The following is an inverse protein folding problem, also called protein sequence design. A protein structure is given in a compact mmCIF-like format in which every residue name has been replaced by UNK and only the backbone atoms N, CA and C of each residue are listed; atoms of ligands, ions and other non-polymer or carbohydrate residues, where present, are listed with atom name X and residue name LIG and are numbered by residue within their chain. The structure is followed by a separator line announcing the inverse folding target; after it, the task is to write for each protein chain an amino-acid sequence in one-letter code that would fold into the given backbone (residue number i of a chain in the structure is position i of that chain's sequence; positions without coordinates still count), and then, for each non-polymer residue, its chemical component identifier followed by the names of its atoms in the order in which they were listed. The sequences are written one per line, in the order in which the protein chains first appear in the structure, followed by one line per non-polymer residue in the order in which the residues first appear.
data_IF_684759635821
#
_entry.id   IF_684759635821
#
_cell.length_a   1.000
_cell.length_b   1.000
_cell.length_c   1.000
_cell.angle_alpha   90.00
_cell.angle_beta   90.00
_cell.angle_gamma   90.00
#
_symmetry.space_group_name_H-M   'P 1'
#
loop_
_entity.id
_entity.type
_entity.pdbx_description
1 polymer ?
#
# COMPACT_ATOMS: atom_id res chain seq x y z
N UNK A 1 -11.15 7.33 40.12
CA UNK A 1 -11.35 6.59 39.32
C UNK A 1 -10.21 6.61 38.45
N UNK A 2 -9.84 5.25 38.22
CA UNK A 2 -8.64 4.63 37.10
C UNK A 2 -9.19 4.93 35.74
N UNK A 3 -8.84 5.47 34.79
CA UNK A 3 -9.09 5.32 33.44
C UNK A 3 -8.64 4.23 32.80
N UNK A 4 -10.09 3.57 32.29
CA UNK A 4 -10.31 2.32 31.28
C UNK A 4 -8.89 2.89 30.26
N UNK A 5 -7.96 2.04 30.19
CA UNK A 5 -7.30 1.67 28.91
C UNK A 5 -8.18 1.13 27.95
N UNK A 6 -8.64 1.75 27.16
CA UNK A 6 -8.90 1.04 25.65
C UNK A 6 -8.06 -0.12 25.25
N UNK A 7 -8.73 -1.45 25.28
CA UNK A 7 -7.63 -2.18 24.60
C UNK A 7 -8.18 -2.18 23.59
N UNK A 8 -7.36 -1.61 22.24
CA UNK A 8 -7.67 -1.62 21.13
C UNK A 8 -7.25 -2.47 20.84
N UNK A 9 -7.69 -3.51 20.80
CA UNK A 9 -7.44 -5.28 20.17
C UNK A 9 -7.77 -5.10 18.21
N UNK A 10 -6.88 -4.54 17.70
CA UNK A 10 -6.56 -4.13 16.61
C UNK A 10 -6.21 -5.90 15.80
N UNK A 11 -7.35 -6.41 15.34
CA UNK A 11 -6.41 -7.76 14.45
C UNK A 11 -5.52 -7.55 13.52
N UNK A 12 -4.36 -8.04 13.59
CA UNK A 12 -3.46 -8.27 12.97
C UNK A 12 -4.16 -8.76 11.91
N UNK A 13 -3.65 -7.66 10.61
CA UNK A 13 -4.05 -8.10 9.33
C UNK A 13 -2.38 -8.16 8.78
N UNK A 14 -2.17 -9.27 7.60
CA UNK A 14 -1.05 -9.66 7.05
C UNK A 14 -1.35 -9.45 5.64
N UNK A 15 -0.28 -8.61 4.93
CA UNK A 15 -0.03 -8.40 3.63
C UNK A 15 1.07 -8.70 3.57
N UNK A 16 1.00 -8.94 1.88
CA UNK A 16 1.89 -9.09 0.82
C UNK A 16 2.81 -7.91 0.08
N UNK A 17 4.03 -7.95 0.79
CA UNK A 17 4.59 -6.63 -0.34
C UNK A 17 6.05 -7.23 -0.82
N UNK A 18 6.35 -6.74 -2.10
CA UNK A 18 7.40 -6.89 -2.27
C UNK A 18 8.78 -6.57 -1.62
N UNK A 19 10.14 -7.31 -1.34
CA UNK A 19 10.99 -6.78 -0.70
C UNK A 19 11.89 -5.32 -0.70
N UNK A 20 11.86 -5.02 -1.96
CA UNK A 20 12.23 -3.66 -2.16
C UNK A 20 11.19 -2.92 -1.80
N UNK A 21 9.96 -3.12 -1.41
CA UNK A 21 8.94 -1.93 -0.73
C UNK A 21 8.94 -2.20 0.59
N UNK A 22 9.39 -3.39 1.21
CA UNK A 22 8.96 -3.59 2.80
C UNK A 22 10.74 -2.53 3.10
N UNK A 23 11.62 -3.02 2.40
CA UNK A 23 12.56 -2.47 2.84
C UNK A 23 12.81 -0.70 2.81
N UNK A 24 12.36 -0.04 1.85
CA UNK A 24 11.74 1.24 2.08
C UNK A 24 10.58 1.50 2.96
N UNK A 25 9.98 1.07 3.25
CA UNK A 25 9.13 0.90 4.35
C UNK A 25 9.86 0.71 5.89
N UNK A 26 10.69 -0.13 5.71
CA UNK A 26 11.36 -0.25 7.55
C UNK A 26 12.76 0.78 7.26
N UNK A 27 13.29 1.18 5.98
CA UNK A 27 13.97 2.59 6.61
C UNK A 27 13.40 3.91 6.78
N UNK A 28 12.07 4.21 5.99
CA UNK A 28 11.28 5.46 6.22
C UNK A 28 10.90 4.97 7.73
N UNK A 29 10.39 4.09 8.87
CA UNK A 29 9.88 3.85 9.57
C UNK A 29 11.05 4.02 10.89
N UNK A 30 12.29 3.51 10.34
CA UNK A 30 13.55 3.89 11.41
C UNK A 30 14.16 5.78 11.28
N UNK A 31 13.67 6.04 9.94
CA UNK A 31 14.00 7.73 9.96
C UNK A 31 12.77 8.60 10.68
N UNK A 32 11.26 8.67 10.71
CA UNK A 32 10.47 9.11 11.37
C UNK A 32 9.58 8.15 12.39
N UNK A 33 10.49 7.36 12.96
CA UNK A 33 10.13 6.51 14.61
C UNK A 33 8.57 6.18 14.25
N UNK A 34 7.87 6.12 12.92
CA UNK A 34 6.26 5.57 12.98
C UNK A 34 5.96 4.13 12.53
N UNK A 35 5.41 3.68 12.73
CA UNK A 35 4.79 2.64 12.95
C UNK A 35 4.62 2.37 11.47
N UNK A 36 4.56 0.71 11.08
CA UNK A 36 4.26 0.32 9.52
C UNK A 36 2.89 0.57 9.64
N UNK A 37 1.91 0.35 10.29
CA UNK A 37 0.20 0.90 9.87
C UNK A 37 0.16 2.49 10.01
N UNK A 38 1.14 3.07 10.58
CA UNK A 38 1.10 4.25 10.36
C UNK A 38 1.19 5.09 9.49
N UNK A 39 2.37 4.55 8.66
CA UNK A 39 2.67 4.89 7.72
C UNK A 39 2.06 4.04 6.26
N UNK A 40 1.18 3.02 6.74
CA UNK A 40 0.60 2.61 5.50
C UNK A 40 -0.79 3.02 5.06
N UNK A 41 -1.51 4.24 6.26
CA UNK A 41 -2.45 4.80 6.50
C UNK A 41 -2.26 6.49 5.93
N UNK A 42 -0.86 6.61 5.98
CA UNK A 42 -0.30 7.96 5.67
C UNK A 42 -0.30 7.96 4.46
N UNK A 43 0.39 6.61 3.65
CA UNK A 43 0.25 6.55 1.94
C UNK A 43 -1.05 6.60 1.35
N UNK A 44 -1.96 5.66 2.41
CA UNK A 44 -3.24 5.59 1.93
C UNK A 44 -4.44 7.04 1.46
N UNK A 45 -3.68 7.63 2.68
CA UNK A 45 -4.54 9.07 2.55
C UNK A 45 -3.93 10.26 1.59
N UNK A 46 -2.37 9.83 1.66
CA UNK A 46 -1.72 10.60 0.08
C UNK A 46 -2.31 10.25 -1.29
N UNK A 47 -2.33 8.95 -1.10
CA UNK A 47 -2.87 8.41 -2.63
C UNK A 47 -4.34 8.26 -2.68
N UNK A 48 -5.18 8.13 -1.82
CA UNK A 48 -6.48 7.77 -2.26
C UNK A 48 -6.85 8.64 -3.44
N UNK A 49 -6.98 10.18 -3.67
CA UNK A 49 -6.73 11.12 -5.01
C UNK A 49 -6.90 10.25 -5.96
N UNK A 50 -5.79 9.82 -6.02
CA UNK A 50 -4.64 8.97 -7.60
C UNK A 50 -4.99 7.40 -7.26
N UNK A 51 -5.45 6.53 -6.62
CA UNK A 51 -5.82 5.22 -6.17
C UNK A 51 -6.58 4.81 -7.66
N UNK A 52 -6.97 5.41 -8.23
CA UNK A 52 -7.98 4.49 -9.25
C UNK A 52 -6.71 4.74 -10.15
N UNK A 53 -5.67 6.11 -10.73
CA UNK A 53 -5.06 5.86 -11.67
C UNK A 53 -4.39 4.73 -11.49
N UNK A 54 -3.16 4.62 -10.01
CA UNK A 54 -2.34 3.43 -9.29
C UNK A 54 -2.78 2.01 -9.60
N UNK A 55 -3.90 2.23 -9.31
CA UNK A 55 -4.20 0.86 -9.80
C UNK A 55 -4.85 0.24 -10.54
N UNK A 56 -4.79 1.34 -11.47
CA UNK A 56 -5.47 0.55 -13.14
C UNK A 56 -6.98 0.97 -12.84
N UNK A 57 -7.90 1.13 -12.41
CA UNK A 57 -9.23 1.16 -13.01
C UNK A 57 -9.34 0.75 -14.34
N UNK A 58 -10.06 -0.10 -14.73
CA UNK A 58 -10.36 -0.52 -15.62
C UNK A 58 -10.95 0.36 -16.90
N UNK A 59 -9.97 0.99 -17.58
CA UNK A 59 -10.37 2.18 -18.50
C UNK A 59 -10.77 1.69 -19.75
N UNK A 60 -12.30 1.78 -20.55
CA UNK A 60 -12.16 0.94 -21.36
C UNK A 60 -11.50 1.48 -22.33
N UNK A 61 -10.50 0.71 -23.05
CA UNK A 61 -9.80 0.75 -24.01
C UNK A 61 -9.89 0.87 -25.17
N UNK A 62 -10.88 1.59 -25.80
CA UNK A 62 -11.44 2.41 -27.02
C UNK A 62 -10.14 1.74 -28.47
N UNK A 63 -9.33 0.75 -27.95
CA UNK A 63 -8.18 0.81 -29.18
C UNK A 63 -8.44 -0.70 -29.33
N UNK A 64 -7.74 -0.84 -30.46
CA UNK A 64 -7.95 -2.48 -31.36
C UNK A 64 -6.97 -3.08 -30.85
N UNK A 65 -5.73 -2.48 -30.39
CA UNK A 65 -4.97 -3.44 -29.49
C UNK A 65 -5.11 -3.45 -27.63
N UNK A 66 -5.38 -4.37 -27.00
CA UNK A 66 -5.28 -3.91 -25.63
C UNK A 66 -3.57 -3.17 -25.64
N UNK A 67 -4.10 -2.04 -25.25
CA UNK A 67 -2.80 -1.59 -24.86
C UNK A 67 -1.84 -1.98 -23.28
N UNK A 68 -1.18 -3.35 -23.29
CA UNK A 68 -0.45 -3.89 -22.59
C UNK A 68 0.30 -2.45 -21.77
N UNK A 69 -0.39 -1.79 -20.91
CA UNK A 69 0.19 -0.89 -20.35
C UNK A 69 1.53 -1.49 -19.49
N UNK A 70 2.68 -1.16 -19.73
CA UNK A 70 3.58 -1.53 -18.95
C UNK A 70 3.29 -1.24 -17.67
N UNK A 71 2.74 -1.69 -16.66
CA UNK A 71 2.52 -2.11 -15.33
C UNK A 71 3.98 -2.73 -14.97
N UNK A 72 4.86 -2.01 -14.46
CA UNK A 72 6.07 -1.76 -14.35
C UNK A 72 6.21 -3.30 -13.92
N UNK A 73 7.25 -4.02 -14.83
CA UNK A 73 6.96 -5.38 -14.56
C UNK A 73 7.20 -5.75 -13.07
N UNK A 74 6.27 -6.00 -11.80
CA UNK A 74 6.91 -6.52 -10.92
C UNK A 74 7.84 -7.70 -11.17
N UNK A 75 9.31 -7.76 -11.43
CA UNK A 75 10.04 -8.44 -11.28
C UNK A 75 9.53 -9.32 -10.55
N UNK A 76 9.62 -10.28 -10.73
CA UNK A 76 8.80 -11.55 -9.43
C UNK A 76 9.93 -11.55 -8.41
N UNK A 77 9.79 -10.76 -7.47
CA UNK A 77 10.14 -10.41 -6.04
C UNK A 77 9.66 -11.21 -5.28
N UNK A 78 10.70 -11.62 -4.55
CA UNK A 78 10.19 -12.77 -3.31
C UNK A 78 8.82 -11.35 -2.17
N UNK A 79 8.01 -12.20 -2.41
CA UNK A 79 7.29 -11.16 -1.72
C UNK A 79 7.26 -11.98 0.06
N UNK A 80 7.28 -10.75 0.99
CA UNK A 80 7.29 -10.81 2.53
C UNK A 80 6.27 -10.20 3.08
N UNK A 81 5.78 -11.03 4.18
CA UNK A 81 4.58 -10.44 5.04
C UNK A 81 5.06 -9.41 5.87
N UNK A 82 3.93 -8.51 5.74
CA UNK A 82 4.24 -7.31 6.72
C UNK A 82 2.64 -7.06 7.79
N UNK A 83 2.97 -7.65 8.75
CA UNK A 83 1.63 -7.25 9.99
C UNK A 83 1.56 -5.96 10.22
N UNK A 84 0.23 -5.10 9.82
CA UNK A 84 -0.32 -3.75 10.11
C UNK A 84 -1.85 -4.25 11.09
N UNK A 85 -1.80 -3.50 11.99
CA UNK A 85 -2.87 -3.41 13.02
C UNK A 85 -4.24 -2.41 12.61
N UNK A 86 -4.71 -2.43 11.46
CA UNK A 86 -5.96 -1.79 11.68
C UNK A 86 -6.55 -1.79 12.79
N UNK A 87 -7.46 -0.04 13.34
CA UNK A 87 -8.71 -0.52 14.11
C UNK A 87 -9.80 -1.02 12.84
N UNK A 88 -10.88 -2.04 13.62
CA UNK A 88 -12.36 -2.37 12.58
C UNK A 88 -12.74 -1.56 11.54
N UNK A 89 -12.84 -0.46 11.54
CA UNK A 89 -13.42 0.99 11.09
C UNK A 89 -12.23 1.35 9.80
N UNK A 90 -11.15 1.05 10.26
CA UNK A 90 -9.74 1.87 9.14
C UNK A 90 -9.76 0.47 8.24
N UNK A 91 -10.25 -0.73 9.15
CA UNK A 91 -10.49 -2.60 7.98
C UNK A 91 -11.59 -2.27 6.77
N UNK A 92 -12.29 -1.82 7.40
CA UNK A 92 -13.93 -1.64 6.72
C UNK A 92 -13.35 -0.38 5.46
N UNK A 93 -12.92 0.36 5.97
CA UNK A 93 -12.21 1.30 4.99
C UNK A 93 -11.49 0.97 3.40
N UNK A 94 -10.24 0.58 3.97
CA UNK A 94 -9.10 -0.82 3.60
C UNK A 94 -10.10 -1.54 1.95
N UNK A 95 -10.74 -2.03 2.75
CA UNK A 95 -11.99 -3.16 2.21
C UNK A 95 -12.70 -2.63 1.16
N UNK A 96 -13.19 -1.29 1.40
CA UNK A 96 -13.78 -0.70 0.91
C UNK A 96 -12.89 -0.12 -0.74
N UNK A 97 -11.87 0.24 0.03
CA UNK A 97 -11.05 0.71 -1.59
C UNK A 97 -10.41 -0.53 -1.87
N UNK A 98 -9.97 -1.47 -1.51
CA UNK A 98 -9.66 -2.74 -2.02
C UNK A 98 -10.83 -3.17 -3.47
N UNK A 99 -11.99 -3.39 -2.59
CA UNK A 99 -13.41 -3.87 -3.27
C UNK A 99 -13.32 -2.98 -4.80
N UNK A 100 -13.30 -1.63 -4.65
CA UNK A 100 -12.86 -0.31 -5.52
C UNK A 100 -11.98 -0.07 -6.78
N UNK A 101 -11.32 -1.00 -6.22
CA UNK A 101 -9.79 -0.67 -6.82
C UNK A 101 -9.22 -1.78 -7.34
N UNK A 102 -9.12 -2.81 -7.05
CA UNK A 102 -8.53 -4.17 -6.96
C UNK A 102 -9.18 -5.39 -6.40
N UNK A 103 -10.30 -5.16 -6.89
CA UNK A 103 -11.20 -6.14 -6.83
C UNK A 103 -11.28 -6.77 -5.74
N UNK A 104 -10.69 -6.49 -4.65
CA UNK A 104 -10.69 -6.83 -2.81
C UNK A 104 -9.45 -7.29 -2.48
N UNK A 105 -8.03 -6.71 -3.38
CA UNK A 105 -6.68 -7.24 -2.74
C UNK A 105 -6.20 -6.20 -2.24
N UNK A 106 -6.63 -6.72 -0.86
CA UNK A 106 -5.94 -5.66 0.27
C UNK A 106 -4.18 -5.44 0.13
N UNK A 107 -3.63 -6.50 -0.41
CA UNK A 107 -2.12 -6.64 -0.52
C UNK A 107 -1.50 -5.60 -2.00
N UNK A 108 -2.70 -5.39 -3.07
CA UNK A 108 -2.54 -4.90 -4.14
C UNK A 108 -2.47 -3.76 -4.33
N UNK A 109 -3.36 -3.16 -3.14
CA UNK A 109 -4.10 -1.74 -3.03
C UNK A 109 -2.90 -0.89 -1.96
N UNK A 110 -2.54 -1.59 -0.89
CA UNK A 110 -1.28 -0.80 -0.18
C UNK A 110 0.13 -1.43 -1.01
N UNK A 111 0.30 -2.06 -1.59
CA UNK A 111 1.48 -1.89 -2.61
C UNK A 111 1.61 -0.67 -3.32
N UNK A 112 0.68 -0.81 -3.67
CA UNK A 112 0.04 0.38 -5.02
C UNK A 112 0.51 1.56 -4.22
N UNK A 113 -0.64 2.18 -3.02
CA UNK A 113 -0.35 2.97 -2.81
C UNK A 113 0.96 3.66 -2.03
N UNK A 114 1.58 2.58 -1.46
CA UNK A 114 3.19 2.43 -0.82
C UNK A 114 4.25 2.94 -1.76
N UNK A 115 4.07 1.74 -2.72
CA UNK A 115 5.50 2.52 -3.85
C UNK A 115 4.86 3.88 -4.45
N UNK A 116 3.70 4.21 -4.35
CA UNK A 116 3.67 6.26 -4.73
C UNK A 116 4.20 6.61 -3.66
N UNK A 117 3.93 6.30 -2.44
CA UNK A 117 4.06 7.21 -1.41
C UNK A 117 5.90 7.47 -1.15
N UNK A 118 6.62 5.72 -1.08
CA UNK A 118 7.85 5.64 -0.95
C UNK A 118 8.39 5.53 -2.05
N UNK A 119 8.69 6.74 -3.15
CA UNK A 119 9.46 5.97 -4.51
C UNK A 119 10.89 5.65 -4.52
N UNK A 120 11.12 4.57 -5.11
CA UNK A 120 12.24 3.71 -5.39
C UNK A 120 13.39 5.38 -5.67
N UNK A 121 14.89 5.38 -4.30
CA UNK A 121 15.60 5.96 -4.46
C UNK A 121 15.95 5.80 -5.91
N UNK A 122 16.13 6.79 -6.69
CA UNK A 122 16.54 6.68 -8.12
C UNK A 122 18.25 6.30 -7.76
N UNK A 123 18.23 5.16 -8.53
CA UNK A 123 19.31 5.02 -9.03
C UNK A 123 20.16 5.28 -10.33
N UNK A 124 20.44 6.33 -10.07
CA UNK A 124 21.35 7.19 -11.22
C UNK A 124 21.39 8.17 -11.46
N UNK A 125 21.94 8.95 -10.60
CA UNK A 125 22.22 10.87 -10.88
C UNK A 125 24.09 10.28 -10.53
N UNK A 126 24.56 10.40 -11.62
CA UNK A 126 25.89 10.72 -11.30
C UNK A 126 25.94 12.28 -11.17
N UNK A 127 26.57 12.40 -10.30
CA UNK A 127 27.31 14.20 -9.57
C UNK A 127 28.52 14.52 -10.36
#
# INVERSE_FOLDING_TARGET
MPGSARTISGSSVVVYLAVSLRSRLRAHAAATGRSHTQIVFDALNDTHPRLAELTGAPTPVDGLFVAQRSGRRQHLEDQVQVSIRPNPENLAVIDGLAGRHTGGNRSALIAAALDAYLPAPMKGLPA
#
